data_IF_133894865331
#
_entry.id   IF_133894865331
#
_cell.length_a   1.000
_cell.length_b   1.000
_cell.length_c   1.000
_cell.angle_alpha   90.00
_cell.angle_beta   90.00
_cell.angle_gamma   90.00
#
_symmetry.space_group_name_H-M   'P 1'
#
loop_
_entity.id
_entity.type
_entity.pdbx_description
1 polymer ?
#
# COMPACT_ATOMS: atom_id res chain seq x y z
N UNK A 1 -64.76 52.09 -5.25
CA UNK A 1 -66.03 50.76 -4.68
C UNK A 1 -65.03 50.17 -4.30
N UNK A 2 -65.18 49.53 -3.13
CA UNK A 2 -64.71 48.44 -2.29
C UNK A 2 -63.93 47.39 -2.85
N UNK A 3 -62.98 47.08 -1.88
CA UNK A 3 -62.58 46.04 -0.74
C UNK A 3 -63.24 44.68 -1.30
N UNK A 4 -62.00 43.52 -1.78
CA UNK A 4 -61.77 42.24 -0.92
C UNK A 4 -60.97 41.80 -0.60
N UNK A 5 -59.89 42.08 0.55
CA UNK A 5 -59.10 41.02 1.57
C UNK A 5 -59.69 39.39 1.27
N UNK A 6 -58.82 37.94 1.13
CA UNK A 6 -57.73 38.22 2.29
C UNK A 6 -56.91 36.88 1.47
N UNK A 7 -55.81 36.16 2.48
CA UNK A 7 -56.07 35.11 2.56
C UNK A 7 -54.34 33.84 1.62
N UNK A 8 -53.17 34.77 2.15
CA UNK A 8 -51.81 33.39 2.59
C UNK A 8 -52.50 32.28 3.46
N UNK A 9 -52.26 31.36 3.35
CA UNK A 9 -51.69 30.14 4.58
C UNK A 9 -51.16 29.06 3.62
N UNK A 10 -50.32 28.37 4.11
CA UNK A 10 -50.42 26.71 4.00
C UNK A 10 -49.16 26.15 3.42
N UNK A 11 -47.83 27.09 3.57
CA UNK A 11 -46.51 25.79 3.27
C UNK A 11 -45.89 26.28 4.51
N UNK A 12 -45.84 24.88 5.01
CA UNK A 12 -44.74 25.69 6.16
C UNK A 12 -43.23 24.78 5.85
N UNK A 13 -42.41 25.82 6.47
CA UNK A 13 -40.95 26.13 6.74
C UNK A 13 -40.70 24.92 6.33
N UNK A 14 -39.56 23.90 5.63
CA UNK A 14 -39.29 22.86 5.92
C UNK A 14 -37.94 22.92 7.26
N UNK A 15 -38.51 22.42 8.07
CA UNK A 15 -37.29 22.20 9.32
C UNK A 15 -35.87 21.18 9.00
N UNK A 16 -34.44 21.90 8.83
CA UNK A 16 -33.56 21.41 8.41
C UNK A 16 -33.63 19.87 8.91
N UNK A 17 -33.79 18.62 8.72
CA UNK A 17 -33.49 17.75 8.98
C UNK A 17 -31.85 17.44 9.41
N UNK A 18 -32.03 16.91 10.76
CA UNK A 18 -30.83 16.46 11.85
C UNK A 18 -29.73 15.76 10.96
N UNK A 19 -28.73 16.20 10.99
CA UNK A 19 -27.77 15.26 10.19
C UNK A 19 -27.57 13.85 11.11
N UNK A 20 -27.37 12.89 10.27
CA UNK A 20 -26.77 11.49 11.31
C UNK A 20 -25.86 12.19 11.92
N UNK A 21 -25.56 11.50 13.02
CA UNK A 21 -24.75 11.68 13.96
C UNK A 21 -23.21 10.85 13.07
N UNK A 22 -22.29 11.73 13.02
CA UNK A 22 -21.00 11.06 12.20
C UNK A 22 -21.00 10.02 13.51
N UNK A 23 -21.64 8.41 12.85
CA UNK A 23 -21.00 7.24 13.76
C UNK A 23 -19.29 7.37 12.95
N UNK A 24 -18.75 7.34 14.49
CA UNK A 24 -16.68 7.29 14.73
C UNK A 24 -16.89 6.27 13.54
N UNK A 25 -16.09 6.19 12.46
CA UNK A 25 -15.11 5.48 12.27
C UNK A 25 -14.56 4.80 13.71
N UNK A 26 -14.65 3.16 13.85
CA UNK A 26 -13.70 2.49 14.97
C UNK A 26 -12.20 3.14 14.45
N UNK A 27 -11.83 4.03 16.18
CA UNK A 27 -10.40 4.46 16.39
C UNK A 27 -9.65 2.83 15.68
N UNK A 28 -8.40 3.09 15.12
CA UNK A 28 -7.68 2.05 14.93
C UNK A 28 -7.34 1.23 16.45
N UNK A 29 -7.77 0.03 16.25
CA UNK A 29 -7.15 -0.64 17.61
C UNK A 29 -5.75 -0.61 17.85
N UNK A 30 -5.64 -0.28 19.14
CA UNK A 30 -4.28 0.11 19.70
C UNK A 30 -3.63 -1.19 19.04
N UNK A 31 -3.67 -2.22 19.17
CA UNK A 31 -3.09 -3.47 18.82
C UNK A 31 -2.51 -3.47 17.50
N UNK A 32 -3.02 -2.48 16.43
CA UNK A 32 -1.89 -2.67 15.25
C UNK A 32 -1.14 -1.48 15.47
N UNK A 33 -0.72 -0.62 15.99
CA UNK A 33 -0.12 -0.04 15.99
C UNK A 33 1.15 -0.60 17.49
N UNK A 34 0.82 -1.11 18.50
CA UNK A 34 2.35 -1.91 19.15
C UNK A 34 2.26 -2.74 18.24
N UNK A 35 1.85 -3.76 17.53
CA UNK A 35 2.20 -4.52 16.67
C UNK A 35 3.41 -4.23 15.43
N UNK A 36 3.08 -2.98 14.76
CA UNK A 36 3.85 -2.18 14.15
C UNK A 36 4.98 -1.89 14.63
N UNK A 37 4.74 -1.00 15.80
CA UNK A 37 6.38 -0.91 17.06
C UNK A 37 7.17 -2.00 17.58
N UNK A 38 6.51 -3.23 17.63
CA UNK A 38 6.86 -4.09 18.13
C UNK A 38 7.55 -4.48 17.36
N UNK A 39 7.20 -4.99 15.94
CA UNK A 39 7.98 -6.07 14.78
C UNK A 39 8.95 -4.75 14.42
N UNK A 40 9.08 -3.17 13.95
CA UNK A 40 10.39 -2.69 13.86
C UNK A 40 11.25 -2.65 15.54
N UNK A 41 10.79 -2.74 16.37
CA UNK A 41 11.63 -3.31 17.73
C UNK A 41 12.30 -4.56 17.51
N UNK A 42 11.71 -5.50 17.08
CA UNK A 42 12.04 -6.82 16.86
C UNK A 42 13.14 -6.97 15.49
N UNK A 43 12.25 -6.14 14.69
CA UNK A 43 13.79 -5.90 13.07
C UNK A 43 14.84 -5.31 14.05
N UNK A 44 14.75 -4.34 14.29
CA UNK A 44 16.17 -3.74 14.94
C UNK A 44 17.10 -4.48 16.20
N UNK A 45 16.16 -5.30 16.67
CA UNK A 45 17.36 -5.92 17.73
C UNK A 45 17.80 -7.03 16.85
N UNK A 46 17.28 -7.53 15.76
CA UNK A 46 17.37 -8.77 15.25
C UNK A 46 18.75 -8.00 14.00
N UNK A 47 18.87 -6.86 13.47
CA UNK A 47 19.68 -6.69 12.92
C UNK A 47 20.84 -5.90 13.74
N UNK A 48 20.81 -5.36 14.89
CA UNK A 48 21.66 -5.53 16.04
C UNK A 48 22.59 -6.15 16.61
N UNK A 49 21.58 -7.97 16.33
CA UNK A 49 22.05 -9.15 16.89
C UNK A 49 22.02 -9.70 18.76
N UNK A 50 20.77 -8.78 18.65
CA UNK A 50 20.60 -8.59 20.32
C UNK A 50 19.46 -9.96 20.19
N UNK A 51 20.03 -11.01 21.04
CA UNK A 51 19.33 -12.00 21.14
C UNK A 51 18.39 -12.40 22.43
N UNK A 52 17.23 -11.28 22.88
CA UNK A 52 16.34 -11.54 24.03
C UNK A 52 15.40 -12.37 23.86
N UNK A 53 14.66 -12.78 24.78
CA UNK A 53 13.66 -13.93 25.01
C UNK A 53 12.27 -13.11 24.80
N UNK A 54 11.31 -13.89 24.05
CA UNK A 54 10.19 -13.12 23.48
C UNK A 54 8.93 -13.82 24.64
N UNK A 55 8.66 -13.05 25.58
CA UNK A 55 7.21 -13.24 26.57
C UNK A 55 6.04 -13.85 25.56
N UNK A 56 6.36 -14.86 25.67
CA UNK A 56 4.73 -15.37 25.17
C UNK A 56 3.82 -15.29 26.00
N UNK A 57 2.35 -14.22 26.58
CA UNK A 57 1.94 -14.42 27.29
C UNK A 57 -0.09 -15.60 26.84
N UNK A 58 0.36 -16.86 27.30
CA UNK A 58 -0.65 -17.42 27.08
C UNK A 58 -2.39 -17.34 27.33
N UNK A 59 -3.27 -17.15 27.16
CA UNK A 59 -4.60 -17.68 26.87
C UNK A 59 -5.56 -18.11 26.51
N UNK A 60 -5.89 -19.31 27.25
CA UNK A 60 -6.48 -20.58 27.23
C UNK A 60 -7.94 -20.50 27.04
N UNK A 61 -8.61 -21.53 26.17
CA UNK A 61 -9.90 -22.06 26.09
C UNK A 61 -11.10 -21.20 25.41
N UNK A 62 -11.98 -21.94 24.54
CA UNK A 62 -13.03 -21.84 24.23
C UNK A 62 -13.44 -22.13 22.97
N UNK A 63 -13.69 -23.44 22.73
CA UNK A 63 -14.67 -23.75 21.39
C UNK A 63 -16.27 -23.20 21.27
N UNK A 64 -16.74 -23.94 20.58
CA UNK A 64 -16.79 -23.61 19.06
C UNK A 64 -18.57 -22.96 18.55
N UNK A 65 -18.89 -21.87 17.64
CA UNK A 65 -20.61 -22.28 17.32
C UNK A 65 -20.84 -21.54 15.69
N UNK A 66 -20.85 -22.51 14.70
CA UNK A 66 -21.29 -22.01 13.43
C UNK A 66 -23.08 -21.91 13.91
N UNK A 67 -23.69 -21.00 13.00
CA UNK A 67 -24.33 -21.37 11.44
C UNK A 67 -24.49 -20.45 10.71
N UNK A 68 -25.06 -21.48 9.57
CA UNK A 68 -25.68 -20.73 8.16
C UNK A 68 -26.31 -20.00 8.12
N UNK A 69 -26.42 -19.06 7.26
CA UNK A 69 -27.76 -18.87 6.69
C UNK A 69 -27.31 -19.27 5.13
N UNK A 70 -28.48 -19.47 4.46
CA UNK A 70 -29.49 -19.52 3.22
C UNK A 70 -30.81 -18.65 3.40
N UNK A 71 -30.88 -17.85 2.43
CA UNK A 71 -32.01 -17.29 2.24
C UNK A 71 -31.99 -16.22 0.61
N UNK A 72 -32.23 -16.93 -0.28
CA UNK A 72 -33.66 -16.80 -0.76
C UNK A 72 -33.98 -15.82 -1.54
N UNK A 73 -34.11 -15.68 -3.20
CA UNK A 73 -34.96 -15.69 -4.14
C UNK A 73 -35.31 -14.31 -4.28
N UNK A 74 -35.15 -14.22 -5.85
CA UNK A 74 -35.68 -13.10 -7.65
C UNK A 74 -36.40 -11.61 -7.15
N UNK A 75 -35.40 -11.70 -8.36
CA UNK A 75 -36.74 -10.57 -8.84
C UNK A 75 -35.69 -11.06 -10.66
N UNK A 76 -36.99 -11.55 -11.13
CA UNK A 76 -36.73 -12.32 -12.25
C UNK A 76 -37.51 -10.59 -13.27
N UNK A 77 -36.39 -9.59 -13.44
CA UNK A 77 -36.47 -8.76 -14.90
C UNK A 77 -35.31 -9.07 -15.57
N UNK A 78 -36.07 -8.87 -16.85
CA UNK A 78 -35.59 -9.27 -18.76
C UNK A 78 -34.13 -8.51 -18.33
N UNK A 79 -33.24 -9.11 -17.90
CA UNK A 79 -31.75 -8.90 -17.91
C UNK A 79 -31.00 -10.04 -18.58
N UNK A 80 -30.30 -9.58 -20.02
CA UNK A 80 -29.50 -10.78 -20.83
C UNK A 80 -28.40 -10.83 -19.75
N UNK A 81 -28.54 -12.34 -19.14
CA UNK A 81 -27.40 -12.92 -18.53
C UNK A 81 -25.93 -12.04 -18.77
N UNK A 82 -25.29 -11.68 -18.04
CA UNK A 82 -23.51 -10.84 -18.18
C UNK A 82 -22.88 -11.92 -18.36
N UNK A 83 -22.71 -12.14 -20.11
CA UNK A 83 -21.08 -13.20 -20.08
C UNK A 83 -20.08 -13.09 -19.45
N UNK A 84 -19.25 -13.85 -19.07
CA UNK A 84 -17.80 -13.53 -18.48
C UNK A 84 -16.89 -12.50 -19.46
N UNK A 85 -17.12 -12.89 -21.00
CA UNK A 85 -16.56 -11.43 -22.06
C UNK A 85 -17.06 -10.07 -21.44
N UNK A 86 -18.46 -9.94 -21.59
CA UNK A 86 -18.40 -8.49 -20.96
C UNK A 86 -18.52 -8.03 -19.61
N UNK A 87 -18.21 -8.75 -18.49
CA UNK A 87 -17.75 -8.99 -17.34
C UNK A 87 -16.34 -7.96 -17.32
N UNK A 88 -15.07 -8.70 -18.22
CA UNK A 88 -14.29 -8.30 -18.38
C UNK A 88 -14.09 -6.82 -19.02
N UNK A 89 -15.04 -6.72 -20.40
CA UNK A 89 -15.11 -5.39 -20.70
C UNK A 89 -15.37 -4.27 -19.96
N UNK A 90 -16.61 -4.31 -19.33
CA UNK A 90 -16.80 -2.87 -17.80
C UNK A 90 -15.53 -3.37 -16.96
N UNK A 91 -15.09 -4.37 -16.48
CA UNK A 91 -14.04 -4.32 -15.70
C UNK A 91 -12.76 -3.23 -16.48
N UNK A 92 -12.30 -3.63 -17.27
CA UNK A 92 -11.49 -2.74 -18.32
C UNK A 92 -12.02 -1.15 -18.14
N UNK A 93 -12.67 -1.15 -18.78
CA UNK A 93 -13.26 0.48 -18.48
C UNK A 93 -13.17 1.10 -17.22
N UNK A 94 -13.79 0.34 -16.30
CA UNK A 94 -13.40 0.67 -14.72
C UNK A 94 -12.06 1.48 -14.58
N UNK A 95 -11.08 -0.21 -14.59
CA UNK A 95 -10.24 -0.13 -14.46
C UNK A 95 -9.30 1.14 -15.30
N UNK A 96 -9.49 1.44 -16.52
CA UNK A 96 -9.17 2.72 -17.04
C UNK A 96 -9.62 4.04 -16.90
N UNK A 97 -10.74 3.88 -16.19
CA UNK A 97 -10.99 5.21 -15.72
C UNK A 97 -10.47 5.33 -14.60
N UNK A 98 -10.07 4.10 -13.73
CA UNK A 98 -9.35 4.95 -12.53
C UNK A 98 -7.94 4.81 -12.67
N UNK A 99 -7.56 4.46 -13.67
CA UNK A 99 -5.86 4.74 -14.09
C UNK A 99 -5.77 6.41 -14.70
N UNK A 100 -6.57 6.55 -15.31
CA UNK A 100 -6.59 7.82 -15.39
C UNK A 100 -6.86 8.80 -14.61
N UNK A 101 -7.76 8.48 -13.44
CA UNK A 101 -8.13 9.16 -12.45
C UNK A 101 -6.29 9.35 -11.56
N UNK A 102 -5.69 8.21 -11.66
CA UNK A 102 -4.53 8.30 -10.46
C UNK A 102 -3.52 9.06 -11.75
N UNK A 103 -3.55 8.61 -13.00
CA UNK A 103 -2.16 9.80 -13.66
C UNK A 103 -2.30 11.59 -13.14
N UNK A 104 -3.95 11.45 -13.51
CA UNK A 104 -4.23 13.37 -13.31
C UNK A 104 -4.21 13.45 -11.58
N UNK A 105 -3.85 12.78 -11.05
CA UNK A 105 -3.75 12.81 -8.88
C UNK A 105 -2.00 13.59 -9.61
N UNK A 106 -1.28 13.62 -10.69
CA UNK A 106 0.07 13.88 -10.40
C UNK A 106 0.23 15.14 -11.85
N UNK A 107 0.17 15.84 -10.99
CA UNK A 107 0.24 17.54 -12.24
C UNK A 107 1.01 17.25 -13.41
N UNK A 108 2.62 16.60 -12.90
CA UNK A 108 3.69 16.66 -14.45
C UNK A 108 3.66 15.18 -14.73
N UNK A 109 2.93 14.46 -14.27
CA UNK A 109 2.07 13.25 -15.68
C UNK A 109 1.14 13.39 -16.44
N UNK A 110 -0.12 14.37 -16.00
CA UNK A 110 -1.66 14.98 -16.49
C UNK A 110 -0.86 16.26 -17.71
N UNK A 111 0.27 16.80 -17.71
CA UNK A 111 0.38 17.66 -18.53
C UNK A 111 1.67 17.15 -19.58
N UNK A 112 1.65 16.06 -19.33
CA UNK A 112 3.43 15.06 -20.42
C UNK A 112 2.69 14.81 -21.70
N UNK A 113 2.48 15.10 -22.41
CA UNK A 113 1.73 14.50 -23.95
C UNK A 113 2.60 12.77 -24.02
N UNK A 114 3.81 13.23 -23.94
CA UNK A 114 4.69 11.37 -24.56
C UNK A 114 3.80 10.51 -23.61
N UNK A 115 3.84 10.57 -22.56
CA UNK A 115 3.40 9.35 -21.17
C UNK A 115 2.03 9.59 -21.58
N UNK A 116 1.03 10.62 -21.83
CA UNK A 116 -0.22 9.88 -22.10
C UNK A 116 -0.35 9.28 -23.44
N UNK A 117 0.66 9.52 -24.27
CA UNK A 117 0.19 8.77 -25.47
C UNK A 117 0.74 7.28 -25.41
N UNK A 118 1.54 7.29 -24.31
CA UNK A 118 1.99 6.25 -24.25
C UNK A 118 1.26 4.98 -23.41
N UNK A 119 0.77 5.62 -22.75
CA UNK A 119 -0.70 5.08 -21.80
C UNK A 119 -1.77 4.44 -22.75
N UNK A 120 -1.62 5.40 -23.55
CA UNK A 120 -2.93 5.04 -24.51
C UNK A 120 -2.69 4.26 -25.46
N UNK A 121 -1.75 3.90 -26.16
CA UNK A 121 -0.65 3.06 -26.34
C UNK A 121 -0.51 1.34 -26.04
N UNK A 122 -0.50 1.65 -24.43
CA UNK A 122 -0.32 0.29 -23.72
C UNK A 122 -1.45 0.03 -23.43
N UNK A 123 -2.55 1.18 -22.97
CA UNK A 123 -4.04 0.48 -22.74
C UNK A 123 -4.21 -0.01 -24.15
N UNK A 124 -4.35 -0.23 -25.57
CA UNK A 124 -4.83 -0.73 -26.84
C UNK A 124 -3.87 -2.04 -26.84
N UNK A 125 -2.86 -2.15 -25.84
CA UNK A 125 -2.17 -3.23 -26.22
C UNK A 125 -2.55 -4.38 -25.30
N UNK A 126 -2.87 -3.68 -24.18
CA UNK A 126 -4.00 -4.43 -23.07
C UNK A 126 -5.70 -4.95 -23.83
N UNK A 127 -6.09 -3.79 -24.78
CA UNK A 127 -7.19 -4.36 -25.01
C UNK A 127 -7.13 -5.23 -25.77
N UNK A 128 -5.83 -6.00 -26.96
CA UNK A 128 -5.41 -6.77 -27.86
C UNK A 128 -5.41 -8.17 -26.82
N UNK A 129 -5.21 -7.99 -25.79
CA UNK A 129 -4.68 -9.11 -24.51
C UNK A 129 -6.01 -9.64 -24.14
N UNK A 130 -6.86 -8.32 -23.82
CA UNK A 130 -8.31 -8.80 -23.14
C UNK A 130 -9.32 -9.59 -24.43
N UNK A 131 -9.24 -9.49 -25.48
CA UNK A 131 -9.69 -9.98 -26.94
C UNK A 131 -9.53 -11.39 -27.07
N UNK A 132 -8.02 -11.76 -26.54
CA UNK A 132 -6.85 -13.03 -26.53
C UNK A 132 -7.23 -13.75 -25.94
N UNK A 133 -7.56 -13.43 -24.37
CA UNK A 133 -7.83 -13.97 -22.95
C UNK A 133 -8.14 -15.15 -22.89
N UNK A 134 -9.28 -15.61 -23.90
CA UNK A 134 -9.50 -17.24 -24.28
C UNK A 134 -9.01 -18.21 -25.50
N UNK A 135 -8.08 -17.26 -26.03
CA UNK A 135 -7.22 -17.99 -27.08
C UNK A 135 -5.86 -18.25 -26.60
N UNK A 136 -5.16 -19.27 -27.45
CA UNK A 136 -3.84 -19.61 -27.17
C UNK A 136 -2.91 -18.64 -27.59
N UNK A 137 -2.79 -17.60 -28.42
CA UNK A 137 -2.86 -17.06 -28.97
C UNK A 137 -2.39 -15.51 -28.03
N UNK A 138 -0.60 -15.35 -28.28
CA UNK A 138 0.12 -14.43 -27.65
C UNK A 138 0.06 -13.21 -28.05
N UNK A 139 -0.31 -11.64 -27.77
CA UNK A 139 -0.22 -10.56 -28.56
C UNK A 139 1.67 -10.09 -28.71
N UNK A 140 1.97 -9.63 -29.10
CA UNK A 140 3.08 -8.76 -29.42
C UNK A 140 3.09 -7.74 -27.95
N UNK A 141 4.09 -7.66 -27.89
CA UNK A 141 4.16 -5.93 -27.10
C UNK A 141 4.80 -4.85 -27.60
N UNK A 142 4.10 -4.05 -27.43
CA UNK A 142 4.31 -2.66 -27.82
C UNK A 142 5.57 -2.14 -26.16
N UNK A 143 6.92 -2.44 -26.79
CA UNK A 143 7.66 -2.04 -25.82
C UNK A 143 8.01 -0.17 -25.82
N UNK A 144 7.51 0.40 -27.10
CA UNK A 144 7.63 1.79 -27.11
C UNK A 144 6.47 2.52 -26.31
N UNK A 145 5.75 2.27 -26.61
CA UNK A 145 4.03 2.05 -25.57
C UNK A 145 4.57 2.16 -24.12
N UNK A 146 5.51 1.09 -23.15
CA UNK A 146 5.61 0.87 -22.14
C UNK A 146 6.91 1.55 -21.84
N UNK A 147 8.16 1.73 -23.13
CA UNK A 147 9.38 2.56 -22.75
C UNK A 147 8.91 4.41 -22.37
N UNK A 148 7.96 4.82 -23.20
CA UNK A 148 7.30 6.06 -22.95
C UNK A 148 6.40 6.56 -21.05
N UNK A 149 5.81 5.08 -21.15
CA UNK A 149 5.29 4.96 -19.42
C UNK A 149 6.48 5.24 -18.29
N UNK A 150 7.12 4.29 -18.43
CA UNK A 150 8.36 4.09 -17.86
C UNK A 150 9.51 5.87 -17.89
N UNK A 151 9.44 5.93 -18.95
CA UNK A 151 10.02 7.22 -18.99
C UNK A 151 9.39 8.76 -18.33
N UNK A 152 8.26 8.54 -18.78
CA UNK A 152 7.94 9.86 -17.73
C UNK A 152 7.25 9.54 -16.02
N UNK A 153 7.93 8.09 -15.61
CA UNK A 153 8.09 8.03 -14.04
C UNK A 153 9.12 8.66 -13.91
N UNK A 154 10.76 7.94 -14.74
CA UNK A 154 11.87 8.21 -13.99
C UNK A 154 12.32 9.98 -14.31
N UNK A 155 11.09 10.85 -15.57
CA UNK A 155 11.24 11.92 -15.83
C UNK A 155 11.82 13.03 -14.17
N UNK A 156 12.54 14.10 -14.20
CA UNK A 156 13.28 14.87 -13.44
C UNK A 156 11.99 16.09 -12.63
N UNK A 157 10.63 15.78 -13.13
CA UNK A 157 9.93 16.62 -12.17
C UNK A 157 8.88 15.70 -11.73
N UNK A 158 8.92 14.42 -12.17
CA UNK A 158 7.82 13.11 -11.12
C UNK A 158 9.09 12.38 -10.12
N UNK A 159 9.96 11.78 -10.53
CA UNK A 159 10.96 11.01 -10.10
C UNK A 159 9.75 9.77 -9.27
N UNK A 160 9.29 8.96 -9.83
CA UNK A 160 7.98 8.14 -9.78
C UNK A 160 8.42 7.13 -9.04
N UNK A 161 9.57 7.01 -8.90
CA UNK A 161 10.31 5.58 -8.52
C UNK A 161 10.50 5.78 -7.27
N UNK A 162 10.85 6.95 -7.25
CA UNK A 162 11.91 7.52 -5.72
C UNK A 162 10.90 7.99 -4.70
N UNK A 163 9.28 8.57 -5.09
CA UNK A 163 8.60 9.38 -4.26
C UNK A 163 7.03 8.68 -4.02
N UNK A 164 6.87 8.26 -2.96
CA UNK A 164 5.50 8.17 -3.14
C UNK A 164 3.94 8.96 -3.35
N UNK A 165 3.32 8.41 -4.05
CA UNK A 165 1.94 8.71 -4.65
C UNK A 165 1.38 9.92 -3.90
N UNK A 166 1.23 9.51 -2.41
CA UNK A 166 0.11 10.28 -1.30
C UNK A 166 1.30 11.76 -1.52
N UNK A 167 2.26 11.72 -0.76
CA UNK A 167 3.59 12.68 -0.57
C UNK A 167 3.30 13.97 -2.04
N UNK A 168 3.81 13.24 -2.98
CA UNK A 168 3.55 13.52 -3.88
C UNK A 168 2.53 14.50 -4.64
N UNK A 169 1.22 14.08 -4.82
CA UNK A 169 -0.41 14.69 -4.53
C UNK A 169 -0.03 15.95 -3.62
N UNK A 170 0.47 15.92 -2.39
CA UNK A 170 0.29 16.95 -1.40
C UNK A 170 1.18 18.01 -1.63
N UNK A 171 2.15 17.90 -2.20
CA UNK A 171 3.43 19.23 -2.35
C UNK A 171 3.34 19.61 -3.57
N UNK A 172 2.70 18.76 -4.71
CA UNK A 172 2.97 19.53 -5.87
C UNK A 172 2.13 20.77 -6.83
N UNK A 173 1.83 21.36 -5.42
CA UNK A 173 0.86 22.92 -5.63
C UNK A 173 1.84 24.07 -4.18
N UNK A 174 2.51 23.51 -3.80
CA UNK A 174 3.56 24.33 -3.11
C UNK A 174 4.73 25.16 -3.78
N UNK A 175 4.96 26.30 -3.69
CA UNK A 175 5.81 27.26 -3.90
C UNK A 175 7.31 26.52 -3.89
N UNK A 176 7.96 26.25 -4.85
CA UNK A 176 9.43 25.59 -4.58
C UNK A 176 9.40 24.10 -4.60
N UNK A 177 8.54 23.46 -4.92
CA UNK A 177 8.20 22.19 -5.64
C UNK A 177 8.97 21.25 -6.02
N UNK A 178 9.75 21.45 -6.70
CA UNK A 178 10.75 21.06 -7.56
C UNK A 178 12.12 20.64 -6.53
N UNK A 179 12.39 22.27 -5.85
CA UNK A 179 13.71 22.02 -5.15
C UNK A 179 13.56 21.22 -3.63
N UNK A 180 12.30 20.86 -3.43
CA UNK A 180 11.93 20.06 -2.17
C UNK A 180 11.67 18.50 -2.97
N UNK A 181 11.64 18.00 -4.12
CA UNK A 181 10.95 17.03 -4.80
C UNK A 181 12.02 16.11 -4.70
N UNK A 182 13.49 16.72 -5.32
CA UNK A 182 14.47 16.07 -5.42
C UNK A 182 15.33 15.54 -3.95
N UNK A 183 15.39 16.52 -2.89
CA UNK A 183 15.80 15.91 -1.53
C UNK A 183 14.90 15.11 -1.11
N UNK A 184 13.47 15.24 -1.44
CA UNK A 184 12.67 14.09 -0.95
C UNK A 184 13.31 12.75 -1.72
N UNK A 185 12.78 12.78 -2.83
CA UNK A 185 13.23 11.77 -3.39
C UNK A 185 14.84 10.66 -3.08
N UNK A 186 15.80 11.81 -3.09
CA UNK A 186 16.70 11.38 -2.46
C UNK A 186 16.62 10.63 -0.91
N UNK A 187 16.41 11.10 0.07
CA UNK A 187 15.76 11.23 0.96
C UNK A 187 15.11 9.42 1.31
N UNK A 188 13.95 9.53 -0.14
CA UNK A 188 13.00 8.24 0.18
C UNK A 188 13.60 6.90 -0.29
N UNK A 189 14.91 7.14 -1.85
CA UNK A 189 15.50 5.94 -1.76
C UNK A 189 16.50 5.54 -0.73
N UNK A 190 16.97 6.11 -0.02
CA UNK A 190 17.90 5.69 1.18
C UNK A 190 17.06 4.68 1.96
N UNK A 191 15.47 4.80 1.78
CA UNK A 191 14.65 3.94 2.88
C UNK A 191 13.96 2.60 2.00
N UNK A 192 14.34 2.58 0.51
CA UNK A 192 13.41 1.73 -0.13
C UNK A 192 13.06 0.25 0.90
N UNK A 193 11.50 -0.09 0.69
CA UNK A 193 11.59 -1.61 1.15
C UNK A 193 10.97 -2.71 -0.28
N UNK A 194 11.42 -3.63 -0.09
CA UNK A 194 10.90 -4.57 -0.91
C UNK A 194 9.86 -5.60 -0.56
N UNK A 195 8.93 -6.60 -1.03
CA UNK A 195 8.31 -7.62 -0.53
C UNK A 195 8.69 -8.67 -1.29
N UNK A 196 8.25 -9.63 -0.71
CA UNK A 196 8.52 -11.55 -1.49
C UNK A 196 6.88 -11.92 -0.90
N UNK A 197 6.24 -12.71 -1.38
CA UNK A 197 5.30 -13.70 -0.99
C UNK A 197 4.26 -13.47 0.47
N UNK A 198 3.96 -12.12 0.40
CA UNK A 198 3.40 -11.50 2.14
C UNK A 198 3.02 -10.56 1.76
N UNK A 199 2.48 -9.81 0.44
CA UNK A 199 1.87 -8.30 0.07
C UNK A 199 2.68 -8.16 0.71
N UNK A 200 2.71 -6.48 0.16
CA UNK A 200 3.08 -4.90 0.50
C UNK A 200 2.85 -4.25 1.87
N UNK A 201 1.84 -4.54 2.14
CA UNK A 201 0.91 -3.95 4.01
C UNK A 201 1.88 -3.44 4.94
N UNK A 202 2.92 -4.77 5.30
CA UNK A 202 4.12 -4.55 6.28
C UNK A 202 5.17 -3.83 5.71
N UNK A 203 5.87 -3.85 4.41
CA UNK A 203 6.87 -3.23 3.70
C UNK A 203 6.50 -1.72 3.65
N UNK A 204 4.83 -1.12 3.25
CA UNK A 204 4.29 0.22 3.57
C UNK A 204 4.28 1.16 4.82
N UNK A 205 4.04 0.15 5.62
CA UNK A 205 4.02 0.60 7.09
C UNK A 205 5.26 0.61 7.67
N UNK A 206 5.87 -0.06 7.23
CA UNK A 206 7.41 0.41 7.92
C UNK A 206 8.40 1.73 7.26
N UNK A 207 7.76 1.69 5.85
CA UNK A 207 8.48 3.14 5.68
C UNK A 207 7.40 4.18 5.92
N UNK A 208 6.88 4.30 7.12
CA UNK A 208 6.07 5.49 7.32
C UNK A 208 5.45 7.04 6.73
N UNK A 209 4.43 6.55 5.78
CA UNK A 209 4.11 7.44 4.93
C UNK A 209 5.21 8.76 4.89
N UNK A 210 5.43 8.70 4.01
CA UNK A 210 6.44 9.91 3.03
C UNK A 210 8.29 9.90 4.34
N UNK A 211 7.94 8.52 4.23
CA UNK A 211 9.85 8.67 4.58
C UNK A 211 10.65 7.35 3.95
N UNK A 212 10.37 7.01 3.24
CA UNK A 212 11.26 5.88 2.48
C UNK A 212 10.01 5.20 0.97
N UNK A 213 10.14 4.36 0.44
CA UNK A 213 9.57 3.93 -0.51
C UNK A 213 9.18 2.05 -0.96
N UNK A 214 8.00 2.10 -1.05
CA UNK A 214 7.81 0.93 -1.90
C UNK A 214 7.21 1.14 -2.84
N UNK A 215 7.46 -0.15 -3.84
CA UNK A 215 6.88 0.01 -5.33
C UNK A 215 5.39 0.29 -5.42
N UNK A 216 4.52 -0.36 -4.51
CA UNK A 216 3.08 -0.02 -4.17
C UNK A 216 2.61 1.10 -4.05
N UNK A 217 3.68 1.90 -2.77
CA UNK A 217 3.14 3.62 -2.30
C UNK A 217 3.74 4.47 -3.33
N UNK A 218 4.90 3.82 -4.26
CA UNK A 218 5.25 4.48 -5.08
C UNK A 218 4.39 5.43 -6.30
N UNK A 219 5.01 6.44 -6.86
CA UNK A 219 3.93 7.07 -7.95
C UNK A 219 3.76 5.84 -8.83
N UNK A 220 5.00 5.51 -9.23
CA UNK A 220 5.18 4.30 -10.69
C UNK A 220 3.79 3.02 -10.17
N UNK A 221 4.09 2.68 -8.88
CA UNK A 221 2.99 1.44 -8.89
C UNK A 221 1.80 1.45 -7.97
N UNK A 222 1.97 2.89 -7.74
CA UNK A 222 0.41 3.30 -7.49
C UNK A 222 -0.59 3.76 -7.93
N UNK A 223 -0.13 4.13 -9.04
CA UNK A 223 -0.94 4.37 -10.42
C UNK A 223 -1.55 2.29 -11.12
N UNK A 224 -0.65 2.06 -10.89
CA UNK A 224 -1.20 0.38 -11.58
C UNK A 224 -1.31 -0.44 -10.86
N UNK A 225 -1.51 -0.22 -9.32
CA UNK A 225 -1.89 -1.12 -8.26
C UNK A 225 -2.99 -1.57 -8.47
N UNK A 226 -3.67 -2.91 -8.33
CA UNK A 226 -4.72 -3.52 -8.33
C UNK A 226 -5.22 -3.10 -9.69
N UNK A 227 -4.74 -2.80 -11.16
CA UNK A 227 -5.59 -2.54 -12.01
C UNK A 227 -5.26 -4.04 -12.80
N UNK A 228 -6.03 -4.48 -13.18
CA UNK A 228 -6.29 -6.17 -14.23
C UNK A 228 -6.93 -5.88 -15.38
N UNK A 229 -7.85 -5.12 -15.36
CA UNK A 229 -8.23 -4.20 -16.93
C UNK A 229 -8.71 -5.77 -17.62
N UNK A 230 -9.65 -6.24 -16.26
CA UNK A 230 -10.44 -7.64 -16.62
C UNK A 230 -9.60 -8.45 -17.17
N UNK A 231 -8.60 -8.68 -16.90
CA UNK A 231 -7.60 -9.96 -16.97
C UNK A 231 -7.63 -10.77 -15.35
N UNK A 232 -7.25 -12.02 -15.32
CA UNK A 232 -7.59 -12.76 -13.85
C UNK A 232 -6.33 -12.22 -13.08
N UNK A 233 -4.86 -12.41 -14.01
CA UNK A 233 -3.85 -11.93 -12.85
C UNK A 233 -3.02 -10.66 -13.76
N UNK A 234 -2.08 -9.96 -13.46
CA UNK A 234 -1.22 -9.63 -13.92
C UNK A 234 -0.72 -10.01 -15.04
N UNK A 235 0.14 -11.57 -15.29
CA UNK A 235 0.69 -12.54 -15.96
C UNK A 235 -0.12 -12.63 -17.12
N UNK A 236 -1.24 -12.74 -17.12
CA UNK A 236 -2.17 -13.44 -17.92
C UNK A 236 -2.47 -12.27 -19.29
N UNK A 237 -1.58 -10.63 -18.85
CA UNK A 237 -0.86 -10.32 -20.07
C UNK A 237 0.23 -9.86 -20.43
N UNK A 238 0.68 -10.55 -22.04
CA UNK A 238 2.59 -9.96 -21.79
C UNK A 238 2.35 -8.51 -21.70
N UNK A 239 1.89 -7.59 -22.14
CA UNK A 239 2.19 -6.17 -21.95
C UNK A 239 1.78 -5.30 -20.33
N UNK A 240 0.59 -5.78 -19.87
CA UNK A 240 0.87 -6.00 -18.14
C UNK A 240 2.05 -6.27 -17.79
N UNK A 241 2.72 -7.52 -17.45
CA UNK A 241 3.50 -8.46 -17.36
C UNK A 241 4.79 -7.40 -17.42
N UNK A 242 5.11 -7.49 -18.95
CA UNK A 242 6.06 -6.69 -19.01
C UNK A 242 6.11 -5.25 -18.31
N UNK A 243 5.07 -4.60 -17.77
CA UNK A 243 4.98 -3.29 -17.11
C UNK A 243 5.56 -3.21 -16.16
N UNK A 244 4.76 -4.46 -15.40
CA UNK A 244 5.18 -4.45 -13.88
C UNK A 244 7.05 -5.06 -13.94
N UNK A 245 7.14 -5.96 -14.72
CA UNK A 245 8.66 -6.34 -14.68
C UNK A 245 9.74 -4.93 -15.04
N UNK A 246 9.23 -4.20 -15.79
CA UNK A 246 9.67 -2.42 -15.97
C UNK A 246 9.77 -1.96 -14.87
N UNK A 247 8.29 -1.81 -14.34
CA UNK A 247 8.34 -1.17 -12.70
C UNK A 247 9.14 -1.04 -11.89
N UNK A 248 9.54 -3.03 -11.57
CA UNK A 248 10.04 -3.54 -10.47
C UNK A 248 11.66 -3.40 -10.71
N UNK A 249 11.85 -3.18 -12.05
CA UNK A 249 13.51 -2.75 -12.22
C UNK A 249 13.69 -1.14 -11.80
N UNK A 250 13.37 -0.59 -12.51
CA UNK A 250 13.10 0.76 -12.41
C UNK A 250 13.20 1.84 -10.53
N UNK A 251 11.88 0.83 -10.51
CA UNK A 251 12.47 0.91 -8.61
C UNK A 251 13.25 0.82 -8.36
N UNK A 252 13.76 -0.43 -7.96
CA UNK A 252 15.42 -1.24 -7.69
C UNK A 252 16.63 -0.08 -7.95
N UNK A 253 16.37 0.34 -9.15
CA UNK A 253 17.54 1.36 -9.84
C UNK A 253 17.39 2.59 -8.97
N UNK A 254 16.43 2.51 -8.73
CA UNK A 254 16.32 4.04 -8.08
C UNK A 254 16.55 3.96 -6.40
N UNK A 255 17.09 2.64 -5.75
CA UNK A 255 17.40 2.64 -4.60
C UNK A 255 18.95 2.90 -3.83
N UNK A 256 19.13 3.80 -2.85
CA UNK A 256 20.06 3.89 -1.94
C UNK A 256 20.47 3.29 -0.67
N UNK A 257 21.59 3.54 -0.32
CA UNK A 257 21.97 2.91 1.00
C UNK A 257 21.52 1.45 1.43
N UNK A 258 20.92 1.24 2.66
CA UNK A 258 20.77 -0.15 2.44
C UNK A 258 18.86 -0.55 2.06
N UNK A 259 18.66 -0.92 0.92
CA UNK A 259 17.69 -1.89 1.12
C UNK A 259 17.03 -2.71 2.16
N UNK A 260 15.48 -3.00 2.03
CA UNK A 260 15.48 -4.12 3.18
C UNK A 260 14.00 -4.78 2.15
N UNK A 261 14.11 -5.74 2.22
CA UNK A 261 13.24 -6.75 1.47
C UNK A 261 12.47 -7.97 2.78
N UNK A 262 11.49 -7.76 2.40
CA UNK A 262 10.39 -8.71 3.93
C UNK A 262 10.07 -10.13 3.15
N UNK A 263 10.11 -10.79 3.45
CA UNK A 263 9.62 -12.59 2.71
C UNK A 263 9.15 -13.30 3.80
N UNK A 264 8.16 -14.06 3.20
CA UNK A 264 7.74 -14.98 4.14
C UNK A 264 8.54 -16.37 3.83
N UNK A 265 8.99 -16.96 4.92
CA UNK A 265 9.35 -18.05 5.65
C UNK A 265 10.78 -18.64 4.09
N UNK A 266 11.07 -17.26 3.87
CA UNK A 266 12.35 -17.51 2.83
C UNK A 266 12.12 -17.15 1.69
N UNK A 267 13.19 -16.91 0.57
CA UNK A 267 13.15 -16.72 -0.56
C UNK A 267 12.82 -17.58 -1.53
N UNK A 268 12.23 -17.52 -2.81
CA UNK A 268 11.48 -18.32 -3.63
C UNK A 268 12.20 -18.60 -4.92
N UNK A 269 12.65 -19.51 -5.65
CA UNK A 269 13.27 -19.31 -7.44
C UNK A 269 12.38 -18.35 -8.07
N UNK A 270 11.13 -18.34 -8.24
CA UNK A 270 10.60 -17.63 -8.88
C UNK A 270 9.45 -16.57 -8.74
N UNK A 271 10.07 -15.91 -7.37
CA UNK A 271 9.64 -14.48 -7.11
C UNK A 271 10.10 -13.37 -7.83
N UNK A 272 9.44 -11.98 -7.83
CA UNK A 272 10.35 -11.22 -8.35
C UNK A 272 11.56 -10.49 -7.86
N UNK A 273 11.33 -10.85 -6.59
CA UNK A 273 12.57 -10.59 -5.71
C UNK A 273 13.78 -11.06 -6.74
N UNK A 274 13.56 -12.79 -6.29
CA UNK A 274 15.06 -13.36 -7.10
C UNK A 274 15.03 -13.09 -8.29
N UNK A 275 13.95 -12.99 -9.32
CA UNK A 275 14.35 -13.05 -10.82
C UNK A 275 14.25 -11.33 -11.48
N UNK A 276 14.29 -10.35 -10.62
CA UNK A 276 13.91 -9.08 -11.24
C UNK A 276 14.67 -8.37 -10.48
N UNK A 277 14.43 -8.16 -9.15
CA UNK A 277 15.05 -7.03 -7.96
C UNK A 277 16.57 -7.69 -7.47
N UNK A 278 16.68 -8.45 -7.34
CA UNK A 278 18.03 -9.24 -6.51
C UNK A 278 19.27 -8.55 -7.63
N UNK A 279 19.26 -9.44 -8.97
CA UNK A 279 20.18 -9.20 -9.58
C UNK A 279 20.36 -7.58 -10.32
N UNK A 280 19.61 -6.90 -10.08
CA UNK A 280 19.67 -5.11 -10.46
C UNK A 280 20.40 -4.83 -9.10
N UNK A 281 19.87 -5.12 -7.99
CA UNK A 281 20.50 -4.75 -6.72
C UNK A 281 22.00 -4.97 -6.30
N UNK A 282 22.27 -6.85 -6.72
CA UNK A 282 23.52 -6.91 -6.74
C UNK A 282 24.07 -5.75 -7.33
N UNK A 283 24.13 -5.38 -8.65
CA UNK A 283 24.97 -4.87 -9.82
C UNK A 283 25.01 -3.65 -9.04
N UNK A 284 24.03 -2.92 -8.31
CA UNK A 284 24.30 -1.48 -7.87
C UNK A 284 25.23 -1.69 -6.72
N UNK A 285 24.90 -2.73 -6.07
CA UNK A 285 26.34 -3.47 -4.52
C UNK A 285 27.37 -3.20 -5.43
N UNK A 286 27.32 -4.17 -6.30
CA UNK A 286 28.75 -4.41 -6.19
C UNK A 286 29.81 -2.87 -7.38
N UNK A 287 28.67 -1.37 -7.78
CA UNK A 287 28.73 -0.56 -8.47
C UNK A 287 28.64 0.40 -7.22
N UNK A 288 28.85 0.09 -5.70
CA UNK A 288 28.80 0.99 -4.79
C UNK A 288 27.52 1.73 -5.08
N UNK A 289 26.45 1.61 -5.56
CA UNK A 289 25.83 2.77 -5.08
C UNK A 289 24.77 2.21 -4.29
N UNK A 290 24.40 1.17 -3.97
CA UNK A 290 23.80 0.43 -2.68
C UNK A 290 24.27 -0.02 -1.92
N UNK A 291 24.23 -0.06 -0.77
CA UNK A 291 25.41 -0.92 0.44
C UNK A 291 25.15 -2.30 0.89
N UNK A 292 23.98 -2.48 0.57
CA UNK A 292 23.29 -3.72 0.70
C UNK A 292 22.12 -3.90 1.04
N UNK A 293 21.26 -5.24 1.13
CA UNK A 293 20.24 -5.52 1.33
C UNK A 293 20.15 -6.50 2.51
N UNK A 294 19.33 -5.77 3.21
CA UNK A 294 18.58 -6.49 4.32
C UNK A 294 17.18 -7.26 4.53
N UNK A 295 17.55 -8.38 4.08
CA UNK A 295 16.46 -9.68 4.14
C UNK A 295 15.71 -9.87 5.79
N UNK A 296 14.48 -10.04 5.71
CA UNK A 296 14.14 -10.22 7.04
C UNK A 296 13.00 -11.09 7.23
N UNK A 297 13.16 -12.49 7.52
CA UNK A 297 12.22 -13.55 7.21
C UNK A 297 11.09 -13.18 8.27
N UNK A 298 9.68 -13.83 7.59
CA UNK A 298 8.58 -13.64 8.65
C UNK A 298 8.02 -15.10 8.54
N UNK A 299 7.30 -15.55 9.28
CA UNK A 299 6.51 -16.57 10.01
C UNK A 299 4.82 -16.06 9.94
N UNK A 300 4.19 -16.75 9.62
CA UNK A 300 2.60 -16.67 9.64
C UNK A 300 2.03 -17.10 10.62
N UNK A 301 1.39 -16.45 12.03
CA UNK A 301 1.44 -17.50 12.54
C UNK A 301 -0.67 -17.06 12.87
N UNK A 302 -1.09 -17.96 13.37
CA UNK A 302 -2.51 -17.37 13.41
C UNK A 302 -3.39 -16.40 14.15
N UNK A 303 -3.74 -15.59 14.28
CA UNK A 303 -3.94 -14.40 14.43
C UNK A 303 -4.72 -14.75 16.25
N UNK A 304 -4.66 -13.93 17.18
CA UNK A 304 -5.89 -14.64 18.33
C UNK A 304 -7.46 -14.95 18.15
N UNK A 305 -7.38 -15.65 18.28
CA UNK A 305 -9.46 -15.92 18.25
C UNK A 305 -9.94 -15.99 17.13
N UNK A 306 -9.20 -16.88 16.03
CA UNK A 306 -8.94 -16.76 14.34
C UNK A 306 -9.45 -15.66 13.97
N UNK A 307 -8.41 -14.78 14.21
CA UNK A 307 -8.29 -12.97 13.31
C UNK A 307 -6.85 -13.50 11.97
N UNK A 308 -7.34 -12.61 11.14
CA UNK A 308 -6.16 -12.37 10.30
C UNK A 308 -4.82 -13.16 11.13
N UNK A 309 -3.74 -13.47 9.93
CA UNK A 309 -2.69 -13.42 10.56
C UNK A 309 -1.71 -12.75 11.04
N UNK A 310 -0.95 -13.02 11.81
CA UNK A 310 0.23 -12.36 12.84
C UNK A 310 1.60 -12.52 11.29
N UNK A 311 2.06 -11.48 11.43
CA UNK A 311 3.40 -11.70 10.46
C UNK A 311 4.57 -11.49 11.58
N UNK A 312 5.48 -12.49 11.86
CA UNK A 312 6.36 -12.29 12.94
C UNK A 312 8.18 -12.53 12.28
N UNK A 313 8.51 -11.10 12.68
CA UNK A 313 10.08 -11.26 12.34
C UNK A 313 10.74 -12.78 13.13
N UNK A 314 11.64 -13.39 12.09
CA UNK A 314 12.32 -14.90 12.79
C UNK A 314 13.29 -14.79 12.66
N UNK A 315 13.73 -13.64 11.41
CA UNK A 315 15.56 -13.88 11.40
C UNK A 315 15.62 -12.72 10.26
N UNK A 316 16.95 -12.11 10.30
CA UNK A 316 17.04 -10.87 9.34
C UNK A 316 18.96 -11.46 8.88
N UNK A 317 19.03 -11.36 7.48
CA UNK A 317 20.39 -11.34 6.87
C UNK A 317 20.77 -10.23 6.15
N UNK A 318 21.50 -9.63 6.53
CA UNK A 318 22.80 -8.51 5.65
C UNK A 318 23.03 -9.29 4.17
N UNK A 319 22.94 -8.87 3.24
CA UNK A 319 23.15 -9.70 2.02
C UNK A 319 23.70 -8.48 0.81
N UNK A 320 24.76 -8.99 0.37
CA UNK A 320 25.66 -8.20 -0.41
C UNK A 320 26.11 -8.61 -1.68
N UNK A 321 26.26 -10.34 -1.85
CA UNK A 321 26.81 -11.68 -2.51
C UNK A 321 26.05 -11.86 -3.09
N UNK A 322 25.94 -12.93 -3.93
CA UNK A 322 25.05 -13.75 -4.36
C UNK A 322 25.29 -15.22 -3.09
N UNK A 323 26.29 -15.53 -2.39
CA UNK A 323 26.52 -16.67 -1.53
C UNK A 323 25.74 -16.26 -0.45
N UNK A 324 25.38 -14.78 0.20
CA UNK A 324 24.99 -14.47 1.36
C UNK A 324 23.26 -14.53 1.22
N UNK A 325 23.28 -13.85 0.01
CA UNK A 325 21.84 -14.23 -0.58
C UNK A 325 21.05 -15.63 -0.73
N UNK A 326 21.77 -16.79 -1.48
CA UNK A 326 21.45 -17.97 -1.59
C UNK A 326 21.56 -18.82 -0.47
N UNK A 327 22.55 -18.04 0.94
CA UNK A 327 22.02 -18.70 2.39
C UNK A 327 20.88 -18.03 2.96
N UNK A 328 20.76 -17.67 2.38
CA UNK A 328 18.86 -17.22 2.96
C UNK A 328 17.97 -18.37 3.16
N UNK A 329 17.32 -18.72 4.05
CA UNK A 329 16.24 -19.77 4.20
C UNK A 329 15.49 -19.92 2.65
N UNK A 330 15.12 -20.91 2.28
CA UNK A 330 13.68 -21.22 0.83
C UNK A 330 12.80 -21.65 1.69
N UNK A 331 11.39 -21.03 1.36
CA UNK A 331 10.41 -21.25 1.36
C UNK A 331 10.16 -22.73 1.13
N UNK A 332 9.09 -23.39 1.52
CA UNK A 332 9.21 -25.02 1.63
C UNK A 332 8.80 -24.88 0.07
N UNK A 333 8.17 -23.88 -1.07
CA UNK A 333 7.84 -24.28 -2.27
C UNK A 333 9.13 -24.97 -3.11
N UNK A 334 9.98 -25.01 -3.11
CA UNK A 334 11.53 -25.60 -4.44
C UNK A 334 11.62 -26.94 -3.80
N UNK A 335 10.83 -27.66 -2.59
CA UNK A 335 10.91 -28.82 -2.27
C UNK A 335 10.76 -29.73 -3.08
N UNK A 336 11.08 -31.34 -2.45
CA UNK A 336 10.09 -32.53 -2.81
C UNK A 336 9.25 -33.30 -1.61
N UNK A 337 8.65 -32.05 -0.99
CA UNK A 337 7.61 -32.50 -0.13
C UNK A 337 6.13 -31.42 -0.64
N UNK A 338 5.32 -32.11 -1.34
CA UNK A 338 4.02 -31.95 -1.77
C UNK A 338 3.14 -31.48 -0.53
N UNK A 339 3.21 -31.87 0.42
CA UNK A 339 2.11 -31.66 1.51
C UNK A 339 2.80 -30.35 2.18
N UNK A 340 3.87 -30.15 2.22
CA UNK A 340 4.56 -28.86 2.89
C UNK A 340 4.37 -27.66 2.09
N UNK A 341 4.36 -27.91 0.63
CA UNK A 341 4.12 -27.19 -0.55
C UNK A 341 2.75 -26.47 -0.38
N UNK A 342 2.00 -27.39 -0.80
CA UNK A 342 0.50 -27.34 -0.54
C UNK A 342 0.31 -26.57 0.67
N UNK A 343 0.27 -26.76 1.58
CA UNK A 343 0.10 -26.06 2.61
C UNK A 343 0.63 -24.56 3.17
N UNK A 344 1.78 -24.25 2.67
CA UNK A 344 2.20 -22.95 2.53
C UNK A 344 2.11 -22.29 1.68
N UNK A 345 1.63 -22.97 0.31
CA UNK A 345 1.09 -22.17 -0.84
C UNK A 345 -0.42 -21.76 -0.53
N UNK A 346 -1.19 -22.50 0.67
CA UNK A 346 -2.23 -22.13 1.05
C UNK A 346 -2.51 -21.04 2.11
N UNK A 347 -1.55 -21.10 3.10
CA UNK A 347 -1.23 -19.92 4.13
C UNK A 347 -0.84 -18.76 3.29
N UNK A 348 0.45 -18.83 1.94
CA UNK A 348 0.49 -17.72 1.41
C UNK A 348 -0.54 -16.96 0.70
N UNK A 349 -1.24 -17.80 0.17
CA UNK A 349 -2.77 -16.89 -0.11
C UNK A 349 -3.41 -16.28 0.08
N UNK A 350 -4.01 -17.11 1.80
CA UNK A 350 -4.37 -16.14 2.50
C UNK A 350 -3.82 -15.01 3.14
N UNK A 351 -2.55 -14.97 3.60
CA UNK A 351 -1.80 -13.79 4.04
C UNK A 351 -1.74 -12.85 2.73
N UNK A 352 -1.68 -12.99 1.69
CA UNK A 352 -1.73 -12.22 0.39
C UNK A 352 -2.98 -11.37 0.60
N UNK A 353 -4.14 -12.27 0.73
CA UNK A 353 -5.83 -11.73 0.93
C UNK A 353 -5.46 -10.17 2.02
N UNK A 354 -4.97 -10.98 3.28
CA UNK A 354 -5.10 -10.35 4.55
C UNK A 354 -4.48 -8.96 4.59
N UNK A 355 -3.20 -8.95 3.30
CA UNK A 355 -2.39 -7.51 2.99
C UNK A 355 -2.86 -6.58 2.44
N UNK A 356 -3.48 -7.61 1.28
CA UNK A 356 -4.28 -6.16 0.66
C UNK A 356 -5.74 -5.93 1.23
N UNK A 357 -6.03 -6.75 1.96
CA UNK A 357 -7.04 -5.69 2.86
C UNK A 357 -6.26 -4.81 4.30
N UNK A 358 -5.09 -4.88 4.50
CA UNK A 358 -4.63 -3.84 5.60
C UNK A 358 -3.90 -3.13 4.28
N UNK A 359 -3.24 -3.35 3.59
CA UNK A 359 -2.53 -2.14 2.37
C UNK A 359 -3.96 -0.97 2.55
N UNK A 360 -5.24 -1.45 1.82
CA UNK A 360 -6.19 -0.56 1.98
C UNK A 360 -6.59 0.50 3.16
N UNK A 361 -6.12 -0.34 4.61
CA UNK A 361 -6.77 0.62 5.73
C UNK A 361 -5.34 1.75 5.36
N UNK A 362 -4.27 1.30 5.04
CA UNK A 362 -2.97 1.99 5.04
C UNK A 362 -2.95 2.50 4.63
N UNK A 363 -3.78 2.96 2.97
CA UNK A 363 -3.76 3.83 2.18
C UNK A 363 -4.81 5.01 2.88
N UNK A 364 -5.95 4.49 3.40
CA UNK A 364 -7.05 5.11 3.75
C UNK A 364 -6.98 6.10 4.93
N UNK A 365 -5.50 5.60 5.67
CA UNK A 365 -5.07 6.33 6.52
C UNK A 365 -4.16 7.48 6.16
N UNK A 366 -3.99 7.44 5.28
CA UNK A 366 -3.17 8.74 4.32
C UNK A 366 -3.79 9.60 3.32
N UNK A 367 -5.30 9.13 2.80
CA UNK A 367 -6.07 10.10 2.81
C UNK A 367 -7.09 11.17 4.02
N UNK A 368 -7.19 10.09 4.98
CA UNK A 368 -7.57 11.04 6.09
C UNK A 368 -6.51 12.14 7.07
N UNK A 369 -5.15 11.28 6.69
CA UNK A 369 -4.28 12.55 7.30
C UNK A 369 -4.09 14.05 6.38
N UNK A 370 -4.10 13.24 4.75
CA UNK A 370 -4.53 14.83 3.86
C UNK A 370 -5.27 15.28 4.31
N UNK A 371 -6.74 14.64 4.56
CA UNK A 371 -8.14 15.39 4.92
C UNK A 371 -7.85 16.59 5.81
N UNK A 372 -7.44 15.97 6.95
CA UNK A 372 -6.76 16.45 8.22
C UNK A 372 -6.28 17.30 8.13
N UNK A 373 -5.22 17.65 7.14
CA UNK A 373 -4.44 18.86 7.19
C UNK A 373 -4.32 19.85 6.61
N UNK A 374 -5.49 19.27 5.18
CA UNK A 374 -5.83 20.04 4.55
C UNK A 374 -7.34 20.86 5.45
N UNK A 375 -7.83 20.08 6.20
CA UNK A 375 -8.99 20.97 6.92
C UNK A 375 -8.06 21.57 7.82
N UNK A 376 -6.56 21.64 9.08
CA UNK A 376 -5.71 22.11 9.33
C UNK A 376 -5.30 23.62 8.77
N UNK A 377 -4.96 23.35 7.21
CA UNK A 377 -4.45 24.61 6.72
C UNK A 377 -5.48 25.35 6.78
N UNK A 378 -6.89 25.18 6.24
CA UNK A 378 -7.62 25.75 5.50
C UNK A 378 -8.32 26.70 6.80
N UNK A 379 -8.72 26.34 8.26
CA UNK A 379 -9.31 26.46 8.82
C UNK A 379 -8.77 27.02 10.11
N UNK A 380 -6.95 26.67 10.39
CA UNK A 380 -6.30 27.25 11.14
C UNK A 380 -5.37 28.39 10.04
N UNK A 381 -5.10 28.40 8.83
CA UNK A 381 -4.25 29.24 7.87
C UNK A 381 -5.16 30.57 7.51
N UNK A 382 -6.09 30.12 7.67
CA UNK A 382 -7.23 31.48 7.83
C UNK A 382 -7.19 32.39 9.08
N UNK A 383 -7.21 31.97 10.31
CA UNK A 383 -7.34 32.36 11.30
C UNK A 383 -6.14 33.15 11.89
N UNK A 384 -4.97 32.66 11.67
CA UNK A 384 -3.51 33.04 12.19
C UNK A 384 -2.27 33.17 11.34
N UNK A 385 -2.97 33.32 9.43
CA UNK A 385 -2.20 33.69 8.94
C UNK A 385 -1.23 32.86 8.61
N UNK A 386 -0.19 32.86 7.48
CA UNK A 386 0.49 31.79 6.99
C UNK A 386 1.71 31.33 7.77
N UNK A 387 2.22 31.45 8.70
CA UNK A 387 2.96 31.11 10.28
C UNK A 387 2.78 29.97 10.95
N UNK A 388 1.50 29.10 10.45
CA UNK A 388 1.48 28.26 11.38
C UNK A 388 2.35 26.96 10.85
N UNK A 389 3.44 26.95 11.58
CA UNK A 389 4.25 25.42 11.30
C UNK A 389 4.21 24.66 12.60
N UNK A 390 3.64 22.75 12.49
CA UNK A 390 3.18 22.59 13.18
C UNK A 390 4.54 21.74 13.57
N UNK A 391 5.58 22.38 14.93
CA UNK A 391 6.35 21.18 14.96
C UNK A 391 5.69 19.94 14.83
N UNK A 392 6.70 19.21 14.05
CA UNK A 392 6.76 17.31 14.38
C UNK A 392 7.04 16.78 15.66
N UNK A 393 6.23 16.44 16.59
CA UNK A 393 6.39 16.29 17.92
C UNK A 393 7.67 14.48 17.28
N UNK A 394 8.67 15.00 17.63
CA UNK A 394 9.75 14.09 17.79
C UNK A 394 9.09 13.31 18.95
N UNK A 395 8.34 11.83 18.68
CA UNK A 395 8.20 10.78 19.97
C UNK A 395 9.66 11.10 20.65
N UNK A 396 9.53 11.45 21.81
CA UNK A 396 10.60 11.18 22.68
C UNK A 396 10.92 9.81 22.61
N UNK A 397 12.75 9.52 22.56
CA UNK A 397 13.22 8.76 21.79
C UNK A 397 13.25 7.29 23.52
N UNK A 398 12.47 7.68 24.67
CA UNK A 398 12.43 7.21 25.90
C UNK A 398 10.45 6.93 26.44
N UNK A 399 9.80 6.62 25.55
CA UNK A 399 8.38 6.89 26.19
C UNK A 399 8.70 5.25 26.68
N UNK A 400 8.66 4.88 28.35
CA UNK A 400 8.76 3.15 28.68
C UNK A 400 7.01 2.71 28.42
N UNK A 401 7.24 1.59 27.68
CA UNK A 401 5.62 1.12 27.62
C UNK A 401 5.35 0.88 29.47
N UNK A 402 4.08 1.50 29.64
CA UNK A 402 3.35 1.14 30.72
C UNK A 402 3.45 2.43 31.72
N UNK A 403 2.55 3.06 31.67
CA UNK A 403 1.53 4.05 32.77
C UNK A 403 1.01 4.97 32.91
N UNK A 404 -0.01 4.32 32.20
CA UNK A 404 -1.71 5.12 32.62
C UNK A 404 -2.14 5.03 33.82
N UNK A 405 -1.37 5.42 34.63
CA UNK A 405 -1.91 6.02 35.92
C UNK A 405 -3.39 7.28 36.12
N UNK A 406 -4.24 6.59 36.46
CA UNK A 406 -5.06 7.49 36.71
C UNK A 406 -4.61 8.75 37.71
N UNK A 407 -4.89 9.85 37.41
CA UNK A 407 -3.75 11.22 38.59
C UNK A 407 -4.93 10.92 39.37
N UNK A 408 -4.24 11.09 40.89
CA UNK A 408 -5.21 11.17 42.12
C UNK A 408 -5.93 11.83 41.78
N UNK A 409 -7.06 12.03 42.47
CA UNK A 409 -8.43 12.87 42.79
C UNK A 409 -7.64 13.85 43.98
N UNK A 410 -6.73 15.12 43.80
CA UNK A 410 -6.29 15.38 45.23
C UNK A 410 -7.80 15.82 45.74
N UNK A 411 -7.60 15.28 47.08
CA UNK A 411 -8.53 16.26 48.07
C UNK A 411 -7.98 17.30 48.26
N UNK A 412 -9.76 17.89 48.66
CA UNK A 412 -8.87 19.51 49.02
C UNK A 412 -8.82 20.14 50.33
N UNK A 413 -8.57 21.55 50.32
CA UNK A 413 -7.61 21.98 51.57
C UNK A 413 -8.67 21.69 52.90
N UNK A 414 -8.18 21.22 54.26
CA UNK A 414 -8.95 21.44 55.50
C UNK A 414 -7.73 21.40 56.59
N UNK A 415 -7.14 22.54 56.74
CA UNK A 415 -6.48 22.88 58.43
C UNK A 415 -7.31 22.80 59.29
N UNK A 416 -6.88 22.40 60.75
CA UNK A 416 -5.29 22.58 61.07
C UNK A 416 -5.37 21.37 61.55
#
# INVERSE_FOLDING_TARGET
>A
MRAHQDHDTGRPPRTPSPRPPLTAAPAPSVLAFQQAAGNAATVKALRQGAAGPVVQRAGKDGSPTRPSSQGSDRSSGSGRSMTPADARKIRFIQDKQQLWSRINGIRALAEMDSFKQGVTAFLANIERDLEKADTDETTPIDHAAIGAVIAGFQHRTVQGNKVQYSWYKQNQTKEGFFDILDRHADASAQRGQLWSKMGSAQATEDVSVGRGTVLEASIQGRIFDGLLFGLPSWSASPALGELWRLLSQTYVEGLKGWVTAHVLDGTTQKSVLTTIEWPRLKGQIAANQVDGLDIIVYRAVPGPGGSDHVLVPVDSFPVRTQDEFDAVPKAPVDGTDQAAREEWERTQRQVDLEQRKALVRVYSRDDEIERMNHYVTQVLGRKHGPGLVFRTSTTPRNTPAGTFAPSPTGSGPGSP
#
